data_IF_723145194007
#
_entry.id   IF_723145194007
#
_cell.length_a   1.000
_cell.length_b   1.000
_cell.length_c   1.000
_cell.angle_alpha   90.00
_cell.angle_beta   90.00
_cell.angle_gamma   90.00
#
_symmetry.space_group_name_H-M   'P 1'
#
loop_
_entity.id
_entity.type
_entity.pdbx_description
1 polymer ?
#
# COMPACT_ATOMS: atom_id res chain seq x y z
N UNK A 1 16.88 2.92 -9.44
CA UNK A 1 17.37 2.11 -9.27
C UNK A 1 16.23 1.13 -7.98
N UNK A 2 15.81 2.21 -7.44
CA UNK A 2 15.22 2.29 -5.89
C UNK A 2 13.56 1.79 -6.29
N UNK A 3 13.22 2.78 -7.21
CA UNK A 3 11.71 2.24 -7.76
C UNK A 3 11.31 1.51 -8.54
N UNK A 4 12.39 0.78 -9.27
CA UNK A 4 12.26 -1.01 -9.85
C UNK A 4 12.26 -1.94 -8.96
N UNK A 5 12.87 -1.58 -7.61
CA UNK A 5 12.90 -2.46 -6.18
C UNK A 5 11.35 -1.88 -5.20
N UNK A 6 10.60 -1.09 -5.30
CA UNK A 6 9.21 -0.50 -4.90
C UNK A 6 8.26 -1.11 -6.20
N UNK A 7 8.43 -1.72 -6.92
CA UNK A 7 7.51 -2.34 -7.94
C UNK A 7 6.46 -1.27 -8.81
N UNK A 8 6.96 0.37 -8.76
CA UNK A 8 6.43 1.05 -8.75
C UNK A 8 7.00 1.64 -10.27
N UNK A 9 6.89 0.39 -11.28
CA UNK A 9 7.12 0.43 -12.67
C UNK A 9 6.47 1.53 -13.58
N UNK A 10 5.44 2.05 -13.17
CA UNK A 10 4.72 3.40 -13.92
C UNK A 10 5.30 4.95 -14.10
N UNK A 11 5.22 4.48 -12.52
CA UNK A 11 6.40 5.87 -11.72
C UNK A 11 8.04 5.64 -12.23
N UNK A 12 8.68 4.59 -12.39
CA UNK A 12 10.06 5.02 -12.97
C UNK A 12 10.17 5.38 -14.55
N UNK A 13 8.82 4.45 -14.76
CA UNK A 13 8.86 4.90 -16.56
C UNK A 13 8.69 5.79 -16.91
N UNK A 14 8.05 7.04 -16.31
CA UNK A 14 8.11 8.57 -16.45
C UNK A 14 9.29 9.05 -15.91
N UNK A 15 9.77 8.98 -14.90
CA UNK A 15 10.93 9.26 -14.59
C UNK A 15 12.45 9.09 -15.71
N UNK A 16 12.33 8.12 -16.33
CA UNK A 16 13.09 7.49 -17.30
C UNK A 16 12.77 8.68 -18.57
N UNK A 17 11.79 8.32 -18.99
CA UNK A 17 11.32 9.03 -20.13
C UNK A 17 11.90 10.74 -20.14
N UNK A 18 11.48 11.06 -18.94
CA UNK A 18 12.08 12.22 -18.54
C UNK A 18 13.66 12.74 -18.56
N UNK A 19 14.12 11.90 -18.10
CA UNK A 19 15.64 11.70 -18.16
C UNK A 19 16.04 11.24 -19.37
N UNK A 20 15.66 10.41 -20.29
CA UNK A 20 15.93 9.95 -21.59
C UNK A 20 15.61 11.48 -22.62
N UNK A 21 14.38 12.46 -22.27
CA UNK A 21 14.70 13.78 -23.27
C UNK A 21 15.81 14.30 -22.80
N UNK A 22 16.21 14.87 -21.38
CA UNK A 22 17.25 15.75 -21.41
C UNK A 22 18.31 15.12 -21.39
N UNK A 23 18.48 13.69 -21.68
CA UNK A 23 20.08 13.09 -22.40
C UNK A 23 19.89 13.37 -23.79
N UNK A 24 19.33 13.28 -24.57
CA UNK A 24 18.71 13.37 -25.88
C UNK A 24 19.05 15.10 -26.66
N UNK A 25 18.48 15.91 -25.40
CA UNK A 25 18.38 17.40 -25.59
C UNK A 25 20.33 17.54 -25.43
N UNK A 26 20.76 17.13 -24.38
CA UNK A 26 22.35 17.40 -23.56
C UNK A 26 23.33 16.64 -24.16
N UNK A 27 23.28 15.57 -24.77
CA UNK A 27 24.24 14.44 -25.29
C UNK A 27 23.93 14.85 -27.28
N UNK A 28 23.12 14.86 -27.18
CA UNK A 28 22.48 13.98 -28.89
C UNK A 28 21.95 12.97 -28.61
N UNK A 29 21.51 12.66 -29.96
CA UNK A 29 20.49 11.21 -30.18
C UNK A 29 21.30 10.05 -30.17
N UNK A 30 22.63 10.49 -30.52
CA UNK A 30 23.86 8.78 -31.23
C UNK A 30 24.33 9.46 -29.81
N UNK A 31 24.42 9.60 -28.66
CA UNK A 31 25.32 9.32 -27.86
C UNK A 31 24.92 7.78 -26.80
N UNK A 32 26.13 7.39 -26.24
CA UNK A 32 26.31 6.00 -25.83
C UNK A 32 25.12 6.51 -24.71
N UNK A 33 25.29 7.86 -24.12
CA UNK A 33 24.44 8.00 -22.41
C UNK A 33 23.12 7.79 -22.75
N UNK A 34 22.80 8.34 -23.92
CA UNK A 34 20.57 7.79 -24.60
C UNK A 34 20.62 6.56 -25.07
N UNK A 35 21.78 5.87 -25.85
CA UNK A 35 21.30 3.97 -25.75
C UNK A 35 21.34 3.50 -24.58
N UNK A 36 21.92 4.01 -23.71
CA UNK A 36 21.91 3.06 -21.92
C UNK A 36 20.31 3.64 -21.21
N UNK A 37 19.94 5.31 -21.58
CA UNK A 37 18.78 5.70 -21.56
C UNK A 37 17.76 4.39 -21.63
N UNK A 38 17.64 4.64 -23.30
CA UNK A 38 16.90 3.81 -24.17
C UNK A 38 16.42 2.47 -23.59
N UNK A 39 17.68 1.57 -23.05
CA UNK A 39 17.80 0.51 -22.53
C UNK A 39 17.13 0.08 -21.38
N UNK A 40 17.05 1.22 -20.04
CA UNK A 40 16.59 1.14 -19.10
C UNK A 40 15.17 1.49 -19.28
N UNK A 41 14.66 2.16 -20.65
CA UNK A 41 12.87 2.02 -20.56
C UNK A 41 13.08 0.78 -21.35
N UNK A 42 13.28 0.32 -21.74
CA UNK A 42 12.71 -1.32 -22.54
C UNK A 42 12.80 -2.05 -21.52
N UNK A 43 13.90 -1.95 -20.09
CA UNK A 43 13.92 -3.07 -19.37
C UNK A 43 12.53 -3.03 -18.53
N UNK A 44 12.27 -1.34 -18.13
CA UNK A 44 11.26 -1.02 -17.41
C UNK A 44 9.70 -1.48 -17.77
N UNK A 45 9.61 -1.18 -19.24
CA UNK A 45 8.49 -1.74 -20.35
C UNK A 45 8.53 -3.00 -19.76
N UNK A 46 9.55 -3.94 -20.29
CA UNK A 46 9.40 -5.29 -20.79
C UNK A 46 8.80 -5.62 -18.56
N UNK A 47 9.48 -5.30 -18.18
CA UNK A 47 8.56 -5.58 -16.76
C UNK A 47 7.40 -5.46 -16.50
N UNK A 48 6.67 -4.19 -16.77
CA UNK A 48 5.45 -3.93 -17.39
C UNK A 48 4.64 -4.57 -17.89
N UNK A 49 5.59 -5.76 -18.55
CA UNK A 49 4.23 -6.38 -19.63
C UNK A 49 4.42 -5.39 -20.99
N UNK A 50 4.76 -4.76 -21.33
CA UNK A 50 4.19 -4.41 -22.59
C UNK A 50 6.35 -5.05 -23.09
N UNK A 51 5.90 -5.20 -24.28
CA UNK A 51 7.10 -6.34 -24.78
C UNK A 51 6.96 -5.17 -26.49
N UNK A 52 6.03 -4.37 -26.86
CA UNK A 52 6.27 -4.09 -27.75
C UNK A 52 6.92 -2.39 -27.88
N UNK A 53 6.73 -1.90 -26.81
CA UNK A 53 7.31 -0.75 -26.76
C UNK A 53 8.52 -0.79 -26.50
N UNK A 54 8.63 -2.06 -25.68
CA UNK A 54 10.38 -2.54 -25.26
C UNK A 54 10.85 -3.05 -26.57
N UNK A 55 10.33 -3.50 -27.08
CA UNK A 55 11.11 -3.64 -28.57
C UNK A 55 11.66 -2.77 -29.32
N UNK A 56 10.85 -1.78 -29.41
CA UNK A 56 10.99 -0.52 -30.01
C UNK A 56 12.29 0.41 -29.19
N UNK A 57 12.22 0.73 -28.33
CA UNK A 57 13.26 1.32 -27.29
C UNK A 57 14.46 0.28 -27.37
N UNK A 58 14.53 -1.33 -27.10
CA UNK A 58 15.69 -1.32 -27.18
C UNK A 58 16.35 -1.67 -28.90
N UNK A 59 15.25 -1.58 -30.40
CA UNK A 59 16.47 -1.38 -31.06
C UNK A 59 16.79 -0.03 -31.61
N UNK A 60 16.23 0.55 -30.57
CA UNK A 60 17.05 2.05 -31.09
C UNK A 60 18.64 2.00 -30.11
N UNK A 61 18.35 1.11 -28.89
CA UNK A 61 19.41 1.04 -28.13
C UNK A 61 20.74 0.16 -29.23
N UNK A 62 19.93 -0.96 -29.76
CA UNK A 62 21.10 -1.48 -30.86
C UNK A 62 21.89 -0.80 -31.86
N UNK A 63 20.64 0.32 -32.06
CA UNK A 63 21.61 0.63 -33.54
C UNK A 63 22.21 1.56 -33.07
N UNK A 64 22.30 2.70 -31.94
CA UNK A 64 22.99 3.42 -31.12
C UNK A 64 24.51 2.64 -31.39
N UNK A 65 24.77 1.23 -30.67
CA UNK A 65 25.70 0.64 -29.89
C UNK A 65 26.02 0.31 -31.21
N UNK A 66 25.92 -0.51 -31.94
CA UNK A 66 26.20 -0.67 -33.16
C UNK A 66 26.90 0.62 -33.90
N UNK A 67 26.27 1.18 -34.08
CA UNK A 67 26.85 3.10 -35.04
C UNK A 67 28.02 3.21 -34.51
N UNK A 68 27.97 2.99 -32.65
CA UNK A 68 29.10 3.89 -32.22
C UNK A 68 30.45 2.90 -31.71
N UNK A 69 30.30 2.02 -31.36
CA UNK A 69 30.92 0.74 -31.15
C UNK A 69 31.29 -0.42 -32.17
N UNK A 70 30.47 -0.65 -32.65
CA UNK A 70 30.36 -1.50 -33.91
C UNK A 70 29.83 -2.93 -33.18
N UNK A 71 29.37 -3.93 -34.42
CA UNK A 71 28.89 -4.97 -34.09
C UNK A 71 29.50 -6.06 -33.18
N UNK A 72 30.59 -6.55 -32.91
CA UNK A 72 31.34 -6.98 -31.94
C UNK A 72 31.65 -6.68 -30.39
N UNK A 73 31.28 -5.20 -30.20
CA UNK A 73 31.48 -5.39 -29.11
C UNK A 73 30.43 -5.56 -27.95
N UNK A 74 30.95 -5.97 -27.00
CA UNK A 74 30.08 -6.93 -25.38
C UNK A 74 28.68 -6.16 -25.38
N UNK A 75 28.70 -4.20 -25.38
CA UNK A 75 27.22 -3.62 -25.52
C UNK A 75 26.52 -4.04 -26.37
N UNK A 76 26.65 -3.78 -27.81
CA UNK A 76 26.15 -4.20 -28.55
C UNK A 76 25.74 -5.74 -28.78
N UNK A 77 26.28 -6.60 -28.13
CA UNK A 77 25.91 -8.09 -28.41
C UNK A 77 24.52 -8.19 -27.32
N UNK A 78 25.31 -7.33 -25.74
CA UNK A 78 23.88 -7.09 -24.89
C UNK A 78 23.10 -7.01 -25.19
N UNK A 79 22.55 -6.08 -26.24
CA UNK A 79 21.33 -5.15 -26.68
C UNK A 79 20.87 -6.67 -27.49
N UNK A 80 21.53 -7.04 -28.34
CA UNK A 80 20.88 -7.89 -28.90
C UNK A 80 20.65 -9.62 -28.84
N UNK A 81 21.23 -9.44 -27.73
CA UNK A 81 20.06 -10.77 -26.33
C UNK A 81 19.25 -9.84 -25.90
N UNK A 82 19.19 -8.81 -25.61
CA UNK A 82 18.19 -8.77 -25.03
C UNK A 82 17.14 -8.21 -25.81
N UNK A 83 17.08 -7.69 -27.17
CA UNK A 83 15.60 -8.05 -27.92
C UNK A 83 15.71 -9.67 -28.38
N UNK A 84 16.50 -10.45 -28.00
CA UNK A 84 16.02 -11.87 -28.72
C UNK A 84 15.16 -11.87 -26.93
N UNK A 85 15.58 -11.88 -26.27
CA UNK A 85 14.55 -12.46 -25.17
C UNK A 85 12.92 -11.59 -25.36
N UNK A 86 13.34 -10.25 -25.53
CA UNK A 86 12.14 -9.91 -25.59
C UNK A 86 11.08 -10.29 -26.55
N UNK A 87 11.47 -10.63 -27.58
CA UNK A 87 10.89 -11.28 -28.82
C UNK A 87 10.37 -12.91 -28.13
N UNK A 88 11.28 -12.97 -27.51
CA UNK A 88 10.92 -14.78 -27.26
C UNK A 88 9.89 -14.77 -26.06
N UNK A 89 9.87 -13.46 -25.25
CA UNK A 89 8.65 -13.15 -23.58
C UNK A 89 7.33 -12.76 -24.50
N UNK A 90 7.17 -11.60 -25.68
CA UNK A 90 6.35 -11.39 -26.59
C UNK A 90 5.39 -12.71 -27.09
N UNK A 91 6.01 -13.23 -27.91
CA UNK A 91 5.54 -14.79 -28.76
C UNK A 91 5.22 -15.63 -27.43
N UNK A 92 5.69 -15.60 -26.84
CA UNK A 92 5.02 -16.79 -24.94
C UNK A 92 4.25 -15.91 -24.54
N UNK A 93 3.89 -14.73 -25.28
CA UNK A 93 2.59 -14.10 -24.04
C UNK A 93 1.79 -14.60 -25.37
N UNK A 94 2.00 -13.68 -26.53
CA UNK A 94 0.53 -13.88 -27.39
C UNK A 94 0.53 -15.83 -27.34
N UNK A 95 1.29 -16.51 -27.52
CA UNK A 95 1.12 -17.95 -27.83
C UNK A 95 0.05 -18.30 -26.43
N UNK A 96 0.27 -17.72 -24.77
CA UNK A 96 -0.58 -17.88 -23.67
C UNK A 96 -1.66 -17.20 -23.87
N UNK A 97 -1.70 -16.32 -24.49
CA UNK A 97 -3.34 -15.23 -24.82
C UNK A 97 -4.10 -15.88 -25.56
N UNK A 98 -3.60 -16.60 -26.79
CA UNK A 98 -3.67 -17.79 -28.06
C UNK A 98 -4.53 -18.83 -27.58
N UNK A 99 -4.10 -19.73 -26.43
CA UNK A 99 -4.10 -20.47 -26.14
C UNK A 99 -5.79 -20.39 -24.87
N UNK A 100 -5.41 -19.36 -24.06
CA UNK A 100 -6.96 -18.79 -23.61
C UNK A 100 -7.89 -18.71 -24.13
N UNK A 101 -7.92 -17.81 -25.51
CA UNK A 101 -9.03 -17.53 -26.22
C UNK A 101 -9.48 -19.44 -26.88
N UNK A 102 -8.57 -19.81 -27.59
CA UNK A 102 -8.96 -21.01 -28.34
C UNK A 102 -9.52 -22.27 -27.11
N UNK A 103 -8.97 -21.95 -25.69
CA UNK A 103 -10.15 -22.43 -24.89
C UNK A 103 -11.44 -22.36 -24.90
N UNK A 104 -11.75 -20.82 -24.78
CA UNK A 104 -12.88 -19.89 -24.47
C UNK A 104 -13.79 -20.65 -25.86
N UNK A 105 -13.19 -20.57 -27.04
CA UNK A 105 -13.80 -21.35 -28.58
C UNK A 105 -14.32 -22.60 -28.47
N UNK A 106 -13.44 -23.25 -28.07
CA UNK A 106 -13.53 -25.05 -27.80
C UNK A 106 -14.23 -25.33 -26.49
N UNK A 107 -14.79 -24.77 -25.55
CA UNK A 107 -15.40 -25.14 -24.41
C UNK A 107 -16.63 -23.79 -24.34
N UNK A 108 -17.66 -24.40 -24.54
CA UNK A 108 -18.62 -23.43 -24.17
C UNK A 108 -18.49 -23.34 -22.52
N UNK A 109 -17.86 -22.92 -21.98
CA UNK A 109 -17.60 -22.58 -20.68
C UNK A 109 -19.36 -21.40 -20.20
N UNK A 110 -20.07 -22.34 -19.51
CA UNK A 110 -20.90 -20.81 -18.70
C UNK A 110 -20.28 -19.63 -18.25
N UNK A 111 -21.15 -18.53 -18.24
CA UNK A 111 -20.58 -17.28 -18.05
C UNK A 111 -19.34 -17.74 -16.69
N UNK A 112 -18.54 -17.14 -16.82
CA UNK A 112 -17.36 -17.65 -15.54
C UNK A 112 -18.39 -16.07 -14.27
N UNK A 113 -18.90 -16.73 -13.85
CA UNK A 113 -19.53 -16.55 -12.43
C UNK A 113 -18.40 -16.54 -11.14
N UNK A 114 -17.91 -15.41 -10.80
CA UNK A 114 -17.26 -14.82 -10.34
C UNK A 114 -17.98 -15.25 -8.93
N UNK A 115 -18.15 -16.18 -8.35
CA UNK A 115 -18.91 -15.97 -7.20
C UNK A 115 -18.01 -15.52 -6.04
N UNK A 116 -18.71 -14.12 -5.57
CA UNK A 116 -17.90 -13.35 -4.36
C UNK A 116 -17.51 -14.29 -3.30
N UNK A 117 -15.95 -14.71 -2.69
CA UNK A 117 -15.64 -15.47 -1.71
C UNK A 117 -16.67 -15.81 -0.72
N UNK A 118 -17.13 -16.74 -0.03
CA UNK A 118 -17.83 -16.80 0.84
C UNK A 118 -17.23 -15.97 2.27
N UNK A 119 -18.34 -15.36 2.81
CA UNK A 119 -18.03 -14.55 4.44
C UNK A 119 -16.87 -16.00 5.34
N UNK A 120 -17.12 -16.98 5.31
CA UNK A 120 -16.32 -17.68 5.77
C UNK A 120 -14.51 -17.52 5.35
N UNK A 121 -14.57 -17.69 4.02
CA UNK A 121 -12.92 -18.03 3.60
C UNK A 121 -12.93 -16.44 3.63
N UNK A 122 -13.32 -15.59 3.53
CA UNK A 122 -13.01 -14.00 3.72
C UNK A 122 -12.06 -14.17 5.64
N UNK A 123 -12.97 -14.47 6.41
CA UNK A 123 -12.66 -14.58 7.68
C UNK A 123 -11.47 -15.26 8.33
N UNK A 124 -11.45 -16.88 7.44
CA UNK A 124 -10.22 -17.72 7.76
C UNK A 124 -9.04 -16.89 6.57
N UNK A 125 -8.87 -16.25 5.84
CA UNK A 125 -8.22 -15.52 5.32
C UNK A 125 -7.26 -14.37 6.17
N UNK A 126 -8.34 -13.59 6.98
CA UNK A 126 -8.81 -12.39 7.78
C UNK A 126 -7.44 -13.17 9.01
N UNK A 127 -8.73 -13.89 9.75
CA UNK A 127 -7.78 -14.47 10.99
C UNK A 127 -5.94 -15.32 10.64
N UNK A 128 -6.29 -15.99 9.41
CA UNK A 128 -4.89 -16.22 9.08
C UNK A 128 -3.97 -15.17 8.98
N UNK A 129 -3.75 -13.81 8.40
CA UNK A 129 -3.50 -12.58 8.01
C UNK A 129 -2.87 -11.78 9.52
N UNK A 130 -4.22 -11.89 10.59
CA UNK A 130 -4.16 -11.53 11.60
C UNK A 130 -3.65 -12.45 12.93
N UNK A 131 -3.21 -13.79 12.42
CA UNK A 131 -2.90 -14.73 13.42
C UNK A 131 -3.59 -15.40 14.38
N UNK A 132 -4.99 -14.86 14.40
CA UNK A 132 -6.53 -15.22 14.79
C UNK A 132 -6.64 -16.86 15.12
N UNK A 133 -6.24 -17.67 16.06
CA UNK A 133 -6.16 -19.38 15.77
C UNK A 133 -7.55 -19.53 17.02
N UNK A 134 -8.15 -19.98 15.93
CA UNK A 134 -9.44 -19.97 16.61
C UNK A 134 -9.11 -21.38 17.80
N UNK A 135 -8.78 -21.21 18.78
CA UNK A 135 -8.80 -22.73 19.64
C UNK A 135 -10.59 -23.05 19.58
N UNK A 136 -10.93 -24.26 18.86
CA UNK A 136 -12.53 -24.81 18.72
C UNK A 136 -12.40 -25.37 20.16
N UNK A 137 -12.70 -24.60 21.22
CA UNK A 137 -13.37 -25.10 22.67
C UNK A 137 -14.69 -26.04 22.39
N UNK A 138 -14.39 -27.26 23.15
CA UNK A 138 -15.58 -27.93 22.78
C UNK A 138 -16.42 -27.15 23.82
N UNK A 139 -18.00 -27.42 23.64
CA UNK A 139 -18.57 -27.07 23.83
C UNK A 139 -19.09 -27.67 25.88
N UNK A 140 -18.61 -29.20 25.54
CA UNK A 140 -18.17 -29.74 27.24
C UNK A 140 -16.66 -29.03 27.74
N UNK A 141 -15.89 -28.33 27.29
CA UNK A 141 -14.62 -27.63 28.17
C UNK A 141 -15.70 -26.30 28.67
N UNK A 142 -16.28 -25.23 27.26
CA UNK A 142 -16.78 -24.46 28.32
C UNK A 142 -18.23 -24.69 29.10
N UNK A 143 -18.88 -25.84 29.32
CA UNK A 143 -20.09 -26.15 30.22
C UNK A 143 -18.82 -26.91 31.53
N UNK A 144 -17.72 -27.16 31.84
CA UNK A 144 -16.84 -27.50 32.29
C UNK A 144 -16.34 -26.35 33.37
N UNK A 145 -15.77 -25.32 32.38
CA UNK A 145 -15.13 -23.98 32.70
C UNK A 145 -16.67 -22.94 33.86
N UNK A 146 -17.70 -23.29 33.19
CA UNK A 146 -18.73 -22.77 33.24
C UNK A 146 -18.84 -23.08 35.03
N UNK A 147 -19.68 -24.43 34.75
CA UNK A 147 -19.46 -25.10 36.29
C UNK A 147 -18.42 -24.26 37.40
N UNK A 148 -17.04 -24.59 36.82
CA UNK A 148 -16.21 -24.41 37.88
C UNK A 148 -16.12 -22.86 38.09
N UNK A 149 -15.96 -22.43 37.56
CA UNK A 149 -16.04 -20.50 37.78
C UNK A 149 -17.76 -20.70 39.14
N UNK A 150 -18.89 -21.22 38.72
CA UNK A 150 -20.11 -21.37 39.52
C UNK A 150 -19.66 -22.13 40.83
N UNK A 151 -18.96 -23.03 40.71
CA UNK A 151 -18.11 -23.61 41.82
C UNK A 151 -17.27 -22.93 42.85
N UNK A 152 -16.31 -22.14 42.47
CA UNK A 152 -15.71 -21.12 42.64
C UNK A 152 -16.79 -19.55 43.72
N UNK A 153 -17.59 -19.05 42.61
CA UNK A 153 -18.38 -18.42 43.21
C UNK A 153 -19.25 -18.49 44.35
N UNK A 154 -19.54 -19.94 45.03
CA UNK A 154 -19.95 -20.63 45.82
C UNK A 154 -19.43 -20.32 46.79
N UNK A 155 -18.28 -21.12 46.43
CA UNK A 155 -17.06 -21.07 47.35
C UNK A 155 -16.58 -19.90 48.37
N UNK A 156 -16.58 -18.29 46.93
CA UNK A 156 -16.48 -16.70 47.60
C UNK A 156 -18.05 -16.62 48.09
N UNK A 157 -19.21 -17.14 47.59
CA UNK A 157 -19.96 -16.70 48.83
C UNK A 157 -20.49 -17.11 50.01
N UNK A 158 -19.73 -17.88 50.55
CA UNK A 158 -19.93 -18.09 52.38
C UNK A 158 -18.95 -18.01 52.94
N UNK A 159 -17.84 -16.84 52.47
CA UNK A 159 -17.38 -15.72 54.00
C UNK A 159 -17.86 -14.08 54.31
N UNK A 160 -19.09 -13.98 53.31
CA UNK A 160 -19.67 -12.74 54.01
C UNK A 160 -20.97 -12.54 54.27
N UNK A 161 -21.42 -13.00 55.65
CA UNK A 161 -22.59 -12.34 55.91
C UNK A 161 -22.11 -11.00 56.47
N UNK A 162 -23.18 -10.45 55.91
CA UNK A 162 -24.40 -8.90 55.79
C UNK A 162 -23.77 -7.93 56.88
N UNK A 163 -23.88 -6.58 57.32
CA UNK A 163 -25.53 -6.19 56.41
C UNK A 163 -25.07 -4.64 55.41
N UNK A 164 -25.94 -4.44 54.41
CA UNK A 164 -25.77 -3.01 54.03
C UNK A 164 -25.56 -2.73 52.51
N UNK A 165 -26.53 -3.07 51.58
CA UNK A 165 -26.27 -2.21 50.04
C UNK A 165 -28.12 -3.14 49.06
N UNK A 166 -29.08 -2.24 49.92
CA UNK A 166 -30.41 -1.93 48.60
C UNK A 166 -29.74 -2.12 47.35
N UNK A 167 -30.32 -1.85 46.24
CA UNK A 167 -29.57 -1.57 44.88
C UNK A 167 -29.87 -0.18 44.93
N UNK A 168 -29.03 1.11 44.62
CA UNK A 168 -29.08 2.31 44.23
C UNK A 168 -29.67 2.44 42.78
N UNK A 169 -30.78 2.46 42.87
CA UNK A 169 -31.82 2.71 41.59
C UNK A 169 -31.31 4.13 41.39
N UNK A 170 -30.41 4.06 39.98
CA UNK A 170 -30.03 5.81 39.45
C UNK A 170 -31.53 6.04 38.83
N UNK A 171 -32.36 7.39 39.14
CA UNK A 171 -33.67 7.71 38.96
C UNK A 171 -33.49 8.61 37.93
N UNK A 172 -34.21 8.16 36.90
CA UNK A 172 -33.82 8.55 35.30
C UNK A 172 -34.35 9.86 35.07
N UNK A 173 -35.12 10.58 36.25
CA UNK A 173 -35.46 12.13 36.57
C UNK A 173 -34.54 12.87 36.61
N UNK A 174 -33.25 12.62 36.87
CA UNK A 174 -32.02 13.32 37.60
C UNK A 174 -31.01 13.17 36.00
N UNK A 175 -31.36 12.40 35.44
CA UNK A 175 -30.35 12.27 34.09
C UNK A 175 -31.23 12.64 33.20
N UNK A 176 -32.81 12.84 32.94
CA UNK A 176 -33.57 13.89 31.90
C UNK A 176 -33.55 15.39 32.90
N UNK A 177 -33.13 15.88 33.69
CA UNK A 177 -32.66 17.05 34.86
C UNK A 177 -31.46 17.74 33.88
N UNK A 178 -30.37 16.90 34.10
CA UNK A 178 -29.27 16.99 33.56
C UNK A 178 -29.12 17.57 31.68
N UNK A 179 -29.95 16.02 31.29
CA UNK A 179 -30.25 16.62 30.31
C UNK A 179 -31.16 18.23 29.56
N UNK A 180 -31.97 18.01 30.43
CA UNK A 180 -33.17 19.39 30.01
C UNK A 180 -32.47 20.59 30.02
N UNK A 181 -31.51 20.84 31.74
CA UNK A 181 -30.42 21.82 31.88
C UNK A 181 -29.32 22.26 30.51
N UNK A 182 -28.78 20.80 30.02
CA UNK A 182 -27.62 20.99 29.14
C UNK A 182 -28.65 21.79 27.57
N UNK A 183 -29.25 20.79 27.35
CA UNK A 183 -30.02 21.97 26.34
C UNK A 183 -30.50 23.36 26.64
N UNK A 184 -31.22 23.14 28.06
CA UNK A 184 -31.54 25.38 27.62
C UNK A 184 -30.19 26.12 27.97
N UNK A 185 -29.03 25.51 28.48
CA UNK A 185 -27.79 26.51 28.41
C UNK A 185 -26.81 26.34 26.81
N UNK A 186 -27.72 25.01 25.73
CA UNK A 186 -27.01 25.27 24.60
C UNK A 186 -27.60 26.77 23.87
N UNK A 187 -29.66 26.34 23.89
CA UNK A 187 -30.14 27.66 23.81
C UNK A 187 -29.99 28.83 23.81
N UNK A 188 -29.63 29.20 25.18
CA UNK A 188 -29.53 30.52 25.29
C UNK A 188 -28.03 31.39 24.81
N UNK A 189 -27.70 30.68 24.15
CA UNK A 189 -26.57 31.75 22.74
C UNK A 189 -25.44 32.57 23.74
N UNK A 190 -25.25 32.26 24.83
CA UNK A 190 -23.93 33.25 25.41
C UNK A 190 -22.76 32.28 25.34
N UNK A 191 -21.47 33.17 24.39
CA UNK A 191 -20.35 32.58 24.24
C UNK A 191 -19.28 32.08 25.58
N UNK A 192 -18.78 30.68 25.54
CA UNK A 192 -17.96 30.45 26.20
C UNK A 192 -16.81 30.86 26.76
N UNK A 193 -16.60 32.05 27.86
CA UNK A 193 -15.76 32.39 28.10
C UNK A 193 -14.34 31.63 28.55
N UNK A 194 -13.64 31.59 27.58
CA UNK A 194 -11.94 31.30 27.66
C UNK A 194 -11.71 31.88 28.95
N UNK A 195 -11.28 31.19 30.29
CA UNK A 195 -10.70 31.72 31.15
C UNK A 195 -9.03 31.34 30.87
N UNK A 196 -8.89 32.99 30.78
CA UNK A 196 -7.26 33.82 30.64
C UNK A 196 -6.51 33.19 31.99
N UNK A 197 -4.98 32.73 31.43
CA UNK A 197 -4.02 32.20 32.48
C UNK A 197 -2.79 33.35 31.38
N UNK A 198 -2.81 34.04 31.92
CA UNK A 198 -1.53 35.31 31.57
C UNK A 198 -0.35 34.74 32.50
N UNK A 199 0.97 34.35 32.58
CA UNK A 199 1.75 35.45 31.57
C UNK A 199 3.41 35.59 30.99
N UNK A 200 3.92 35.76 30.23
CA UNK A 200 5.05 36.21 30.32
C UNK A 200 6.05 35.62 28.91
N UNK A 201 6.36 36.56 28.00
CA UNK A 201 6.97 37.63 27.70
C UNK A 201 8.92 36.94 27.65
N UNK A 202 9.43 37.32 26.09
CA UNK A 202 10.59 37.16 26.23
C UNK A 202 11.31 36.39 24.88
N UNK A 203 11.11 37.98 24.04
CA UNK A 203 11.79 37.63 22.62
C UNK A 203 13.20 38.27 22.62
N UNK A 204 13.47 37.43 21.71
CA UNK A 204 14.96 37.88 21.08
C UNK A 204 15.62 37.37 19.82
N UNK A 205 15.08 37.25 18.61
CA UNK A 205 15.60 36.96 17.56
C UNK A 205 16.90 37.81 17.31
N UNK A 206 18.17 37.24 17.24
CA UNK A 206 19.45 37.82 16.23
C UNK A 206 20.01 36.67 15.14
N UNK A 207 19.66 37.09 14.17
CA UNK A 207 20.65 36.75 13.08
C UNK A 207 21.76 36.96 12.86
N UNK A 208 22.80 36.75 12.91
CA UNK A 208 24.69 36.40 11.89
C UNK A 208 24.89 35.30 11.87
N UNK A 209 25.79 34.98 10.84
CA UNK A 209 26.84 35.72 10.16
C UNK A 209 26.76 35.40 8.75
N UNK A 210 26.91 36.41 8.14
CA UNK A 210 27.78 36.73 6.72
C UNK A 210 28.71 37.49 6.98
N UNK A 211 29.86 36.97 6.30
CA UNK A 211 31.43 37.60 6.13
C UNK A 211 31.76 38.53 4.99
N UNK A 212 31.93 39.39 5.50
CA UNK A 212 32.74 40.49 4.46
C UNK A 212 34.14 39.51 3.23
N UNK A 213 34.54 40.03 1.98
CA UNK A 213 35.41 40.45 1.57
C UNK A 213 35.45 41.01 -0.10
N UNK A 214 35.27 42.02 -0.09
CA UNK A 214 35.62 43.05 -1.40
C UNK A 214 36.53 43.34 -1.49
N UNK A 215 37.28 42.74 -2.22
CA UNK A 215 39.10 43.73 -3.38
C UNK A 215 38.70 44.39 -4.27
#
# INVERSE_FOLDING_TARGET
LILHAVGEYELSLRFLEHALALNIRYYGEKSLKVAVSYHLVARTQSCMGDFRSALVNEKETYAIYKQQLGENHEKTQESSECLRHLTQQAVVLQKKMNYANGKLLSTGLPPIHIQPPSMGSVLDMLNAINGIIFVQISSKEIANFKNEIEKRQKEAGAQSQQPGGGPVQANQEEVDQMLMETMQKTAAGIPFEEQDGEKKDGAVVEKKPAEVTSS
#
